data_IF_564446798595
#
_entry.id   IF_564446798595
#
_cell.length_a   1.000
_cell.length_b   1.000
_cell.length_c   1.000
_cell.angle_alpha   90.00
_cell.angle_beta   90.00
_cell.angle_gamma   90.00
#
_symmetry.space_group_name_H-M   'P 1'
#
loop_
_entity.id
_entity.type
_entity.pdbx_description
1 polymer ?
#
# COMPACT_ATOMS: atom_id res chain seq x y z
N UNK A 1 -2.53 15.02 41.06
CA UNK A 1 -3.11 14.69 40.48
C UNK A 1 -2.99 13.92 39.19
N UNK A 2 -3.38 13.38 38.57
CA UNK A 2 -3.00 12.47 37.73
C UNK A 2 -3.31 12.81 36.62
N UNK A 3 -2.63 13.40 35.83
CA UNK A 3 -3.00 13.92 34.52
C UNK A 3 -2.87 12.57 33.63
N UNK A 4 -4.01 12.07 33.16
CA UNK A 4 -4.37 10.98 32.43
C UNK A 4 -3.89 12.21 31.25
N UNK A 5 -2.72 11.83 30.18
CA UNK A 5 -2.58 12.33 29.04
C UNK A 5 -3.51 10.92 28.65
N UNK A 6 -4.39 11.33 28.26
CA UNK A 6 -4.80 10.35 26.93
C UNK A 6 -3.66 10.74 25.54
N UNK A 7 -2.92 9.87 25.64
CA UNK A 7 -1.88 9.54 24.53
C UNK A 7 -2.81 9.08 23.32
N UNK A 8 -3.26 10.58 22.29
CA UNK A 8 -3.55 10.24 21.18
C UNK A 8 -2.81 9.59 20.78
N UNK A 9 -3.33 8.57 19.81
CA UNK A 9 -3.04 7.83 19.30
C UNK A 9 -2.91 8.12 17.59
N UNK A 10 -1.60 9.43 17.64
CA UNK A 10 -1.13 9.88 16.62
C UNK A 10 -0.11 8.41 16.10
N UNK A 11 -1.16 8.25 15.10
CA UNK A 11 -0.36 7.02 13.83
C UNK A 11 1.18 7.10 14.15
N UNK A 12 1.67 8.19 14.16
CA UNK A 12 3.04 8.72 13.76
C UNK A 12 3.41 8.75 12.27
N UNK A 13 2.12 8.45 11.32
CA UNK A 13 2.08 8.02 10.07
C UNK A 13 3.25 8.80 9.17
N UNK A 14 3.60 10.46 9.54
CA UNK A 14 4.28 11.20 9.14
C UNK A 14 5.27 11.57 9.75
N UNK A 15 5.93 10.88 10.84
CA UNK A 15 6.96 11.54 11.79
C UNK A 15 8.16 11.81 11.34
N UNK A 16 7.97 9.92 10.36
CA UNK A 16 9.15 9.14 10.28
C UNK A 16 9.28 8.97 8.32
N UNK A 17 10.58 9.19 8.18
CA UNK A 17 10.99 8.99 6.73
C UNK A 17 10.41 7.25 6.35
N UNK A 18 10.27 6.58 7.18
CA UNK A 18 10.68 4.86 7.18
C UNK A 18 9.05 5.03 6.90
N UNK A 19 7.75 5.91 7.83
CA UNK A 19 6.50 5.38 7.55
C UNK A 19 5.71 6.41 6.78
N UNK A 20 6.75 7.48 6.17
CA UNK A 20 6.32 8.29 4.60
C UNK A 20 6.44 7.32 3.62
N UNK A 21 7.84 6.58 3.48
CA UNK A 21 8.15 5.61 2.45
C UNK A 21 7.69 4.55 2.23
N UNK A 22 7.14 3.88 3.52
CA UNK A 22 6.25 2.63 3.87
C UNK A 22 4.57 3.31 3.23
N UNK A 23 4.25 4.30 3.53
CA UNK A 23 2.70 4.67 3.18
C UNK A 23 2.64 5.14 1.75
N UNK A 24 3.98 5.72 1.05
CA UNK A 24 4.15 5.94 -0.01
C UNK A 24 4.01 4.53 -1.56
N UNK A 25 4.51 3.68 -0.32
CA UNK A 25 4.38 2.40 -1.07
C UNK A 25 2.94 1.54 -1.19
N UNK A 26 2.95 1.88 -0.13
CA UNK A 26 1.33 1.66 0.05
C UNK A 26 0.37 1.64 -0.86
N UNK A 27 0.34 3.05 -0.92
CA UNK A 27 -0.37 4.00 -2.49
C UNK A 27 0.24 3.33 -3.44
N UNK A 28 1.36 2.92 -3.84
CA UNK A 28 1.50 2.67 -5.28
C UNK A 28 1.11 1.29 -5.56
N UNK A 29 1.02 -0.03 -4.26
CA UNK A 29 0.64 -0.92 -4.50
C UNK A 29 -0.90 -0.77 -4.96
N UNK A 30 -1.74 0.19 -4.15
CA UNK A 30 -2.90 -0.52 -4.89
C UNK A 30 -3.29 0.82 -5.64
N UNK A 31 -2.73 1.43 -6.28
CA UNK A 31 -2.98 1.90 -7.55
C UNK A 31 -2.28 1.50 -8.65
N UNK A 32 -1.48 0.53 -8.80
CA UNK A 32 -1.20 -0.82 -9.29
C UNK A 32 -2.37 -1.60 -9.68
N UNK A 33 -2.47 -2.36 -8.58
CA UNK A 33 -4.04 -3.26 -8.27
C UNK A 33 -4.41 -2.41 -8.90
N UNK A 34 -5.19 -1.48 -9.01
CA UNK A 34 -6.13 -0.71 -9.80
C UNK A 34 -6.46 -0.88 -11.09
N UNK A 35 -5.05 -0.50 -11.47
CA UNK A 35 -4.51 -0.62 -13.29
C UNK A 35 -4.80 -1.51 -13.52
N UNK A 36 -4.06 -2.87 -13.00
CA UNK A 36 -4.36 -4.29 -13.06
C UNK A 36 -5.16 -5.08 -13.33
N UNK A 37 -6.62 -4.44 -12.42
CA UNK A 37 -7.91 -5.16 -12.54
C UNK A 37 -8.54 -3.84 -13.87
N UNK A 38 -8.39 -3.17 -13.72
CA UNK A 38 -8.89 -2.17 -14.65
C UNK A 38 -8.48 -2.50 -16.19
N UNK A 39 -7.32 -2.74 -16.54
CA UNK A 39 -6.78 -3.69 -17.27
C UNK A 39 -7.13 -4.75 -17.97
N UNK A 40 -7.26 -5.93 -17.09
CA UNK A 40 -7.84 -6.44 -16.65
C UNK A 40 -9.75 -6.96 -17.26
N UNK A 41 -10.38 -5.98 -17.05
CA UNK A 41 -11.56 -5.57 -16.98
C UNK A 41 -11.72 -5.16 -18.63
N UNK A 42 -11.02 -4.31 -19.31
CA UNK A 42 -10.96 -4.13 -20.23
C UNK A 42 -10.43 -5.21 -21.53
N UNK A 43 -10.35 -6.34 -20.94
CA UNK A 43 -9.63 -7.56 -21.91
C UNK A 43 -8.24 -6.84 -22.71
N UNK A 44 -7.49 -6.14 -21.92
CA UNK A 44 -6.18 -5.69 -22.55
C UNK A 44 -5.33 -6.42 -22.18
N UNK A 45 -4.01 -5.61 -22.94
CA UNK A 45 -2.68 -6.00 -22.89
C UNK A 45 -1.75 -5.09 -21.91
N UNK A 46 -0.70 -5.78 -20.93
CA UNK A 46 -0.01 -5.03 -20.18
C UNK A 46 0.69 -4.12 -20.94
N UNK A 47 1.41 -2.79 -20.80
CA UNK A 47 2.55 -1.90 -21.97
C UNK A 47 3.77 -2.44 -21.87
N UNK A 48 3.80 -2.80 -20.37
CA UNK A 48 5.14 -3.47 -20.01
C UNK A 48 5.61 -4.64 -20.07
N UNK A 49 5.17 -5.53 -20.34
CA UNK A 49 5.15 -7.26 -20.50
C UNK A 49 4.40 -7.91 -21.39
N UNK A 50 3.51 -6.63 -21.95
CA UNK A 50 2.88 -7.53 -23.40
C UNK A 50 1.81 -8.95 -23.17
N UNK A 51 2.08 -9.00 -22.16
CA UNK A 51 0.59 -10.34 -21.57
C UNK A 51 -0.76 -9.69 -21.92
N UNK A 52 -1.29 -10.40 -22.13
CA UNK A 52 -3.00 -10.07 -22.38
C UNK A 52 -3.54 -10.60 -20.66
N UNK A 53 -4.34 -9.97 -20.67
CA UNK A 53 -5.64 -9.62 -19.14
C UNK A 53 -6.48 -9.62 -19.41
N UNK A 54 -7.03 -11.02 -18.76
CA UNK A 54 -8.83 -11.12 -18.51
C UNK A 54 -8.84 -10.59 -17.25
N UNK A 55 -10.29 -10.32 -16.79
CA UNK A 55 -10.65 -10.24 -15.50
C UNK A 55 -10.26 -11.07 -14.50
N UNK A 56 -9.66 -12.31 -14.59
CA UNK A 56 -9.36 -13.44 -13.49
C UNK A 56 -8.27 -12.79 -13.23
N UNK A 57 -7.51 -12.80 -14.33
CA UNK A 57 -6.00 -12.47 -14.32
C UNK A 57 -5.60 -10.97 -13.54
N UNK A 58 -6.65 -9.89 -13.96
CA UNK A 58 -6.40 -8.56 -13.34
C UNK A 58 -6.76 -8.74 -11.94
N UNK A 59 -7.89 -9.24 -11.86
CA UNK A 59 -8.44 -9.34 -10.10
C UNK A 59 -7.51 -9.88 -9.27
N UNK A 60 -6.27 -10.75 -10.09
CA UNK A 60 -5.17 -11.96 -9.19
C UNK A 60 -4.47 -11.01 -9.12
N UNK A 61 -4.17 -10.00 -9.78
CA UNK A 61 -2.76 -8.88 -10.03
C UNK A 61 -3.33 -7.94 -8.82
N UNK A 62 -4.44 -7.62 -9.20
CA UNK A 62 -5.22 -6.87 -7.42
C UNK A 62 -4.90 -7.29 -6.49
N UNK A 63 -5.66 -8.35 -6.49
CA UNK A 63 -5.23 -9.37 -4.87
C UNK A 63 -4.13 -9.21 -4.35
N UNK A 64 -2.77 -9.58 -5.27
CA UNK A 64 -1.52 -9.35 -4.68
C UNK A 64 -1.15 -8.51 -4.53
N UNK A 65 -1.01 -7.24 -5.37
CA UNK A 65 -0.82 -5.57 -5.05
C UNK A 65 -1.31 -5.30 -3.47
N UNK A 66 -2.58 -5.59 -3.66
CA UNK A 66 -3.40 -5.18 -2.51
C UNK A 66 -2.64 -5.62 -1.23
N UNK A 67 -2.34 -6.95 -0.75
CA UNK A 67 -2.08 -7.57 -0.16
C UNK A 67 -0.66 -7.16 0.67
N UNK A 68 0.53 -6.82 -0.42
CA UNK A 68 1.83 -5.99 -0.35
C UNK A 68 1.29 -4.52 0.26
N UNK A 69 -0.12 -3.93 -0.65
CA UNK A 69 -0.10 -2.39 -0.03
C UNK A 69 -0.90 -2.33 1.25
N UNK A 70 -1.32 -3.42 1.94
CA UNK A 70 -1.88 -3.73 3.51
C UNK A 70 -0.39 -3.60 4.26
N UNK A 71 0.19 -4.93 4.02
CA UNK A 71 1.08 -4.85 4.39
C UNK A 71 2.22 -3.80 4.96
N UNK A 72 2.57 -3.18 3.97
CA UNK A 72 3.29 -1.63 3.88
C UNK A 72 2.35 -0.55 4.37
N UNK A 73 0.91 -0.38 4.30
CA UNK A 73 0.14 0.27 5.13
C UNK A 73 0.56 0.13 6.71
N UNK A 74 0.78 -1.07 7.17
CA UNK A 74 0.70 -2.18 8.79
C UNK A 74 1.92 -1.58 8.96
N UNK A 75 2.74 -1.13 8.36
CA UNK A 75 4.32 -1.13 8.29
C UNK A 75 4.52 0.52 8.60
N UNK A 76 3.79 1.30 7.78
CA UNK A 76 3.44 2.58 7.72
C UNK A 76 3.19 3.38 9.38
N UNK A 77 2.11 2.56 9.28
CA UNK A 77 1.07 2.42 10.78
C UNK A 77 1.63 1.97 12.07
N UNK A 78 2.59 0.86 12.37
CA UNK A 78 2.74 0.56 13.18
C UNK A 78 4.34 -0.07 13.71
N UNK A 79 5.17 0.04 12.64
CA UNK A 79 6.73 -0.03 12.58
C UNK A 79 7.08 0.83 13.09
N UNK A 80 8.05 1.24 14.07
CA UNK A 80 8.52 2.04 15.02
C UNK A 80 9.92 2.14 13.50
N UNK A 81 10.06 3.10 13.37
CA UNK A 81 11.23 4.00 12.76
C UNK A 81 12.18 3.35 12.69
N UNK A 82 12.75 2.52 12.25
CA UNK A 82 14.06 2.05 12.12
C UNK A 82 15.10 2.94 11.76
N UNK A 83 16.06 3.27 12.35
CA UNK A 83 17.23 4.46 12.43
C UNK A 83 16.35 6.11 12.87
N UNK A 84 16.90 6.32 13.80
CA UNK A 84 16.59 7.65 14.28
C UNK A 84 17.94 8.10 13.92
N UNK A 85 17.78 9.15 13.20
CA UNK A 85 18.90 9.84 12.68
C UNK A 85 18.39 11.11 11.65
#
# INVERSE_FOLDING_TARGET
MTSATASSADSGLFDTPFSIGAAVVSLLCFLLGIFMAWTGYQGGTLPVAGTELNIVTGMAGLMITAFFGVIALFAAIYMEPGFDH
#
